data_IF_457316168593
#
_entry.id   IF_457316168593
#
_cell.length_a   1.000
_cell.length_b   1.000
_cell.length_c   1.000
_cell.angle_alpha   90.00
_cell.angle_beta   90.00
_cell.angle_gamma   90.00
#
_symmetry.space_group_name_H-M   'P 1'
#
loop_
_entity.id
_entity.type
_entity.pdbx_description
1 polymer ?
#
# COMPACT_ATOMS: atom_id res chain seq x y z
N UNK A 1 3.61 18.58 -2.66
CA UNK A 1 2.20 17.92 -4.03
C UNK A 1 1.40 18.36 -3.16
N UNK A 2 1.25 19.40 -3.41
CA UNK A 2 -0.29 19.98 -2.76
C UNK A 2 -1.89 19.78 -3.65
N UNK A 3 -1.61 18.79 -4.67
CA UNK A 3 -2.67 18.95 -5.79
C UNK A 3 -2.65 17.35 -6.71
N UNK A 4 -3.04 16.40 -5.64
CA UNK A 4 -3.28 15.03 -6.19
C UNK A 4 -4.81 15.12 -5.25
N UNK A 5 -5.70 15.35 -6.80
CA UNK A 5 -6.82 15.58 -5.98
C UNK A 5 -7.17 14.31 -4.86
N UNK A 6 -7.76 13.92 -3.81
CA UNK A 6 -7.86 12.23 -3.53
C UNK A 6 -8.98 11.63 -4.06
N UNK A 7 -9.76 12.43 -4.20
CA UNK A 7 -11.03 11.84 -5.47
C UNK A 7 -10.10 10.99 -6.51
N UNK A 8 -9.17 11.55 -7.46
CA UNK A 8 -8.60 10.88 -8.74
C UNK A 8 -7.49 9.66 -8.28
N UNK A 9 -7.77 9.53 -6.45
CA UNK A 9 -7.06 8.26 -6.76
C UNK A 9 -7.73 6.91 -6.07
N UNK A 10 -9.03 7.33 -5.99
CA UNK A 10 -10.45 6.53 -5.20
C UNK A 10 -10.70 5.48 -6.77
N UNK A 11 -10.24 6.17 -7.66
CA UNK A 11 -10.53 4.93 -8.84
C UNK A 11 -9.14 3.99 -9.40
N UNK A 12 -7.91 3.91 -8.97
CA UNK A 12 -6.87 3.39 -9.14
C UNK A 12 -7.25 2.04 -8.45
N UNK A 13 -6.77 0.92 -9.54
CA UNK A 13 -6.84 -0.68 -9.55
C UNK A 13 -5.80 -0.74 -8.92
N UNK A 14 -4.56 -0.31 -9.66
CA UNK A 14 -3.29 -1.28 -9.51
C UNK A 14 -2.20 -0.10 -9.07
N UNK A 15 -1.16 -0.12 -8.18
CA UNK A 15 -0.47 0.79 -7.79
C UNK A 15 0.78 -0.24 -7.75
N UNK A 16 2.37 0.01 -8.59
CA UNK A 16 3.62 -0.17 -8.16
C UNK A 16 4.19 0.61 -7.65
N UNK A 17 5.10 0.87 -6.94
CA UNK A 17 6.08 1.81 -6.67
C UNK A 17 7.47 1.20 -6.22
N UNK A 18 8.03 1.29 -7.22
CA UNK A 18 9.61 1.05 -6.72
C UNK A 18 10.90 1.98 -7.12
N UNK A 19 11.74 1.39 -6.22
CA UNK A 19 12.98 2.02 -5.49
C UNK A 19 12.61 3.55 -4.79
N UNK A 20 12.07 3.81 -4.36
CA UNK A 20 11.66 4.97 -3.81
C UNK A 20 12.44 4.89 -2.41
N UNK A 21 13.76 5.20 -2.18
CA UNK A 21 14.35 5.43 -0.92
C UNK A 21 14.32 6.13 -0.23
N UNK A 22 13.37 7.44 -0.52
CA UNK A 22 12.58 8.15 0.38
C UNK A 22 11.02 8.49 0.72
N UNK A 23 10.50 7.07 0.41
CA UNK A 23 9.29 7.16 1.05
C UNK A 23 9.45 6.71 2.36
N UNK A 24 8.36 7.34 3.11
CA UNK A 24 8.29 6.60 4.43
C UNK A 24 7.11 5.95 4.78
N UNK A 25 5.64 6.21 3.73
CA UNK A 25 4.25 6.54 3.79
C UNK A 25 3.38 6.27 2.67
N UNK A 26 2.80 5.72 1.87
CA UNK A 26 2.22 5.74 0.28
C UNK A 26 0.65 6.44 0.77
N UNK A 27 0.10 6.23 1.63
CA UNK A 27 -1.27 7.03 1.94
C UNK A 27 -1.63 7.40 3.53
N UNK A 28 -2.32 8.98 3.03
CA UNK A 28 -2.32 9.69 4.20
C UNK A 28 -3.54 9.48 4.81
N UNK A 29 -4.86 9.42 3.76
CA UNK A 29 -6.21 9.58 4.32
C UNK A 29 -7.11 8.83 2.79
N UNK A 30 -8.02 7.63 3.30
CA UNK A 30 -8.95 7.53 2.26
C UNK A 30 -8.85 7.36 0.80
N UNK A 31 -7.60 6.88 0.17
CA UNK A 31 -7.29 7.31 -0.86
C UNK A 31 -7.36 5.43 -1.32
N UNK A 32 -7.22 4.89 -2.60
CA UNK A 32 -7.26 3.86 -3.22
C UNK A 32 -8.45 2.88 -2.73
N UNK A 33 -9.74 3.47 -2.53
CA UNK A 33 -10.96 2.24 -1.64
C UNK A 33 -11.25 1.58 -3.14
N UNK A 34 -10.62 1.96 -4.55
CA UNK A 34 -10.78 0.45 -5.19
C UNK A 34 -9.49 0.47 -5.95
N UNK A 35 -8.44 0.42 -4.82
CA UNK A 35 -7.16 -0.71 -5.52
C UNK A 35 -7.26 -2.19 -4.98
N UNK A 36 -6.80 -2.46 -6.13
CA UNK A 36 -7.04 -4.39 -6.07
C UNK A 36 -5.49 -5.22 -6.17
N UNK A 37 -4.81 -4.62 -6.57
CA UNK A 37 -3.03 -4.65 -6.76
C UNK A 37 -2.43 -3.49 -6.58
N UNK A 38 -1.30 -4.41 -5.33
CA UNK A 38 -0.41 -2.95 -4.56
C UNK A 38 1.22 -4.09 -4.90
N UNK A 39 1.87 -3.64 -5.42
CA UNK A 39 3.82 -3.68 -5.50
C UNK A 39 4.05 -2.88 -5.10
N UNK A 40 5.04 -3.06 -4.06
CA UNK A 40 6.32 -2.72 -3.36
C UNK A 40 7.96 -3.08 -3.59
N UNK A 41 8.47 -2.38 -4.46
CA UNK A 41 9.81 -3.03 -4.20
C UNK A 41 11.20 -2.28 -4.62
N UNK A 42 12.06 -2.34 -3.59
CA UNK A 42 13.14 -1.73 -2.99
C UNK A 42 12.78 -0.56 -2.31
N UNK A 43 11.83 -0.38 -1.30
CA UNK A 43 11.63 0.64 -0.80
C UNK A 43 11.92 0.94 1.17
N UNK A 44 12.92 1.34 1.00
CA UNK A 44 13.96 0.50 2.56
C UNK A 44 13.06 1.66 3.43
N UNK A 45 12.28 2.69 3.46
CA UNK A 45 12.33 3.74 4.69
C UNK A 45 11.08 3.15 4.73
N UNK A 46 9.76 2.56 3.83
CA UNK A 46 8.32 2.52 4.52
C UNK A 46 8.77 1.05 5.85
N UNK A 47 7.61 1.97 6.27
CA UNK A 47 7.41 1.62 7.75
C UNK A 47 5.92 0.94 7.73
N UNK A 48 4.89 1.49 7.38
CA UNK A 48 3.73 1.36 7.76
C UNK A 48 3.12 1.43 5.91
N UNK A 49 2.38 1.07 5.41
CA UNK A 49 1.35 1.31 4.26
C UNK A 49 0.45 1.69 4.90
N UNK A 50 -0.99 1.39 5.00
CA UNK A 50 -2.19 1.98 5.27
C UNK A 50 -2.14 2.12 6.83
N UNK A 51 -2.52 3.37 7.33
CA UNK A 51 -2.33 4.37 8.28
C UNK A 51 -4.27 3.83 8.60
N UNK A 52 -4.81 3.49 9.86
CA UNK A 52 -6.03 3.13 10.45
C UNK A 52 -7.29 4.17 9.57
N UNK A 53 -7.42 4.82 8.96
CA UNK A 53 -8.37 5.29 7.78
C UNK A 53 -9.01 4.81 6.57
N UNK A 54 -7.37 4.20 6.36
CA UNK A 54 -7.13 3.73 4.61
C UNK A 54 -7.30 2.01 4.64
N UNK A 55 -8.76 1.21 4.42
CA UNK A 55 -8.84 0.21 4.55
C UNK A 55 -9.03 -0.62 2.64
N UNK A 56 -7.63 -0.59 2.10
CA UNK A 56 -8.39 -1.09 0.88
C UNK A 56 -8.88 -2.84 0.85
N UNK A 57 -10.17 -2.89 1.42
CA UNK A 57 -11.55 -3.95 1.47
C UNK A 57 -11.60 -4.40 -0.32
N UNK A 58 -10.91 -4.04 -1.54
CA UNK A 58 -10.95 -4.32 -2.56
C UNK A 58 -9.76 -4.98 -2.82
N UNK A 59 -8.66 -4.97 -2.23
CA UNK A 59 -7.32 -5.26 -2.43
C UNK A 59 -7.55 -6.99 -2.32
N UNK A 60 -6.91 -7.34 -3.70
CA UNK A 60 -7.14 -8.99 -4.16
C UNK A 60 -5.82 -9.27 -4.25
N UNK A 61 -3.94 -8.79 -4.13
CA UNK A 61 -3.01 -9.10 -4.56
C UNK A 61 -2.18 -7.34 -3.92
N UNK A 62 -1.36 -8.23 -2.87
CA UNK A 62 -0.10 -7.69 -2.63
C UNK A 62 0.78 -8.25 -2.85
N UNK A 63 1.91 -7.46 -3.41
CA UNK A 63 3.17 -8.11 -3.65
C UNK A 63 4.52 -7.10 -2.58
N UNK A 64 5.50 -7.56 -1.95
CA UNK A 64 6.27 -6.49 -1.55
C UNK A 64 7.13 -7.26 -1.16
N UNK A 65 8.51 -6.65 -1.95
CA UNK A 65 9.85 -6.78 -2.13
C UNK A 65 11.19 -6.07 -1.30
N UNK A 66 12.31 -6.69 -0.99
CA UNK A 66 13.39 -5.60 -0.82
C UNK A 66 12.80 -4.23 0.20
N UNK A 67 11.55 -4.17 0.94
CA UNK A 67 11.50 -3.51 1.74
C UNK A 67 11.69 -3.72 3.27
N UNK A 68 12.39 -3.64 3.72
CA UNK A 68 13.77 -4.39 4.49
C UNK A 68 13.74 -3.60 5.77
N UNK A 69 12.41 -2.17 5.92
CA UNK A 69 11.94 -1.62 7.31
C UNK A 69 10.23 -1.50 7.20
N UNK A 70 10.10 -2.56 6.73
CA UNK A 70 8.42 -2.75 6.84
C UNK A 70 7.98 -3.24 8.07
N UNK A 71 7.58 -2.84 9.10
CA UNK A 71 6.84 -3.70 10.10
C UNK A 71 5.80 -4.19 9.60
N UNK A 72 4.72 -3.07 9.66
CA UNK A 72 3.53 -3.22 9.46
C UNK A 72 2.69 -3.25 8.30
N UNK A 73 2.00 -3.86 7.38
CA UNK A 73 0.97 -3.66 6.40
C UNK A 73 -0.19 -2.71 6.73
N UNK A 74 -0.41 -2.93 7.92
CA UNK A 74 -2.11 -2.23 8.30
C UNK A 74 -1.45 -2.03 9.83
N UNK A 75 -1.85 -0.34 10.44
CA UNK A 75 -1.74 -0.30 11.84
C UNK A 75 -3.03 -0.97 12.68
N UNK A 76 -4.17 -1.41 12.46
CA UNK A 76 -4.83 -2.47 13.06
C UNK A 76 -5.08 -3.93 12.09
N UNK A 77 -5.90 -4.61 12.92
CA UNK A 77 -6.45 -5.94 12.40
C UNK A 77 -7.59 -5.58 10.94
N UNK A 78 -7.46 -6.49 10.26
CA UNK A 78 -8.58 -5.97 9.01
C UNK A 78 -8.37 -7.21 8.35
N UNK A 79 -10.29 -7.15 8.08
CA UNK A 79 -10.09 -8.08 7.02
C UNK A 79 -9.94 -7.88 5.66
N UNK A 80 -9.80 -8.60 4.93
CA UNK A 80 -9.03 -8.49 3.25
C UNK A 80 -9.98 -9.78 2.75
N UNK A 81 -11.20 -9.62 2.26
CA UNK A 81 -12.13 -10.77 1.73
C UNK A 81 -11.56 -11.29 0.70
N UNK A 82 -11.20 -10.06 -0.32
CA UNK A 82 -10.86 -10.24 -1.29
C UNK A 82 -9.71 -11.16 -1.68
N UNK A 83 -8.52 -10.76 -0.68
CA UNK A 83 -7.20 -10.82 -0.85
C UNK A 83 -6.82 -12.32 -1.23
N UNK A 84 -6.26 -12.80 -2.05
CA UNK A 84 -6.16 -13.84 -2.81
C UNK A 84 -4.42 -14.12 -3.11
N UNK A 85 -3.78 -13.25 -2.83
CA UNK A 85 -2.32 -13.59 -3.16
C UNK A 85 -1.50 -12.73 -2.26
N UNK A 86 -0.51 -12.97 -2.05
CA UNK A 86 -0.03 -12.60 -0.64
C UNK A 86 1.51 -12.65 -0.87
N UNK A 87 2.89 -12.15 -1.71
CA UNK A 87 3.80 -12.43 -1.92
C UNK A 87 5.04 -11.00 -0.76
N UNK A 88 5.53 -11.86 -0.17
CA UNK A 88 6.45 -10.96 0.74
C UNK A 88 7.88 -11.75 0.21
N UNK A 89 8.81 -10.82 -0.22
CA UNK A 89 10.26 -11.35 -0.34
C UNK A 89 11.46 -10.56 0.10
N UNK A 90 12.41 -11.00 1.08
CA UNK A 90 13.14 -10.12 1.09
C UNK A 90 12.78 -8.85 2.19
N UNK A 91 11.69 -9.20 2.78
CA UNK A 91 11.73 -8.10 3.85
C UNK A 91 12.43 -7.56 5.25
#
# INVERSE_FOLDING_TARGET
FSDVDEERLGNLKTLSITNLRRLESICSSSSFKNLKKLSLDCCPRIKTLFPTSALPTSLEVLNIKFCVKLEKVFEQEVELPNLHTLCLFEL
#
